data_IF_276366335567
#
_entry.id   IF_276366335567
#
_cell.length_a   1.000
_cell.length_b   1.000
_cell.length_c   1.000
_cell.angle_alpha   90.00
_cell.angle_beta   90.00
_cell.angle_gamma   90.00
#
_symmetry.space_group_name_H-M   'P 1'
#
loop_
_entity.id
_entity.type
_entity.pdbx_description
1 polymer ?
#
# COMPACT_ATOMS: atom_id res chain seq x y z
N UNK A 1 -25.28 6.43 -13.71
CA UNK A 1 -24.48 5.39 -14.64
C UNK A 1 -24.71 4.32 -13.41
N UNK A 2 -24.30 2.83 -13.09
CA UNK A 2 -23.99 2.01 -12.23
C UNK A 2 -22.65 1.98 -12.26
N UNK A 3 -22.84 2.05 -10.53
CA UNK A 3 -21.23 2.36 -9.98
C UNK A 3 -20.35 0.96 -10.30
N UNK A 4 -21.35 0.03 -10.33
CA UNK A 4 -20.03 -1.17 -10.92
C UNK A 4 -20.00 -1.61 -12.31
N UNK A 5 -20.40 -0.91 -13.13
CA UNK A 5 -20.60 -0.63 -14.63
C UNK A 5 -18.94 0.54 -14.36
N UNK A 6 -18.98 1.60 -13.55
CA UNK A 6 -17.84 2.65 -13.71
C UNK A 6 -16.36 1.28 -13.13
N UNK A 7 -17.02 1.19 -12.06
CA UNK A 7 -15.81 0.22 -11.32
C UNK A 7 -14.91 -0.64 -12.49
N UNK A 8 -16.45 -1.10 -13.19
CA UNK A 8 -15.23 -2.40 -13.74
C UNK A 8 -14.65 -1.95 -15.51
N UNK A 9 -15.00 -0.76 -15.54
CA UNK A 9 -14.67 0.16 -16.74
C UNK A 9 -13.05 0.77 -16.10
N UNK A 10 -13.04 1.11 -14.94
CA UNK A 10 -11.72 1.61 -14.46
C UNK A 10 -10.69 0.16 -14.24
N UNK A 11 -11.28 -0.81 -13.41
CA UNK A 11 -10.58 -2.09 -13.02
C UNK A 11 -9.61 -2.26 -14.49
N UNK A 12 -10.59 -2.55 -15.70
CA UNK A 12 -10.11 -2.78 -17.24
C UNK A 12 -9.21 -1.88 -17.70
N UNK A 13 -9.11 -0.53 -17.62
CA UNK A 13 -8.02 0.51 -17.80
C UNK A 13 -7.06 0.53 -16.91
N UNK A 14 -6.78 0.21 -15.33
CA UNK A 14 -6.08 0.07 -14.72
C UNK A 14 -4.87 -1.39 -14.91
N UNK A 15 -6.02 -2.38 -15.29
CA UNK A 15 -5.22 -3.67 -15.50
C UNK A 15 -4.17 -3.78 -17.07
N UNK A 16 -4.72 -2.49 -17.79
CA UNK A 16 -3.93 -2.37 -19.33
C UNK A 16 -3.05 -1.53 -18.86
N UNK A 17 -2.73 -0.50 -17.65
CA UNK A 17 -1.59 0.19 -17.43
C UNK A 17 -0.67 -0.60 -17.27
N UNK A 18 -1.58 -1.69 -16.23
CA UNK A 18 -0.09 -2.49 -15.34
C UNK A 18 0.45 -3.46 -15.97
N UNK A 19 -0.57 -4.23 -16.89
CA UNK A 19 0.19 -5.14 -17.93
C UNK A 19 1.49 -4.53 -19.16
N UNK A 20 1.40 -3.08 -18.96
CA UNK A 20 2.46 -2.43 -20.06
C UNK A 20 3.60 -1.84 -19.21
N UNK A 21 4.03 -2.12 -18.09
CA UNK A 21 4.64 -1.74 -17.28
C UNK A 21 5.55 -2.70 -17.04
N UNK A 22 7.09 -2.16 -16.30
CA UNK A 22 7.97 -3.15 -16.22
C UNK A 22 7.90 -3.75 -14.21
N UNK A 23 7.76 -5.37 -14.13
CA UNK A 23 7.40 -5.54 -13.08
C UNK A 23 8.12 -5.21 -11.95
N UNK A 24 9.80 -5.28 -12.37
CA UNK A 24 10.27 -4.74 -11.23
C UNK A 24 10.47 -2.94 -10.98
N UNK A 25 9.91 -2.36 -11.35
CA UNK A 25 9.51 -0.67 -11.53
C UNK A 25 7.60 -0.02 -11.16
N UNK A 26 7.21 -0.61 -10.59
CA UNK A 26 5.91 -0.53 -10.55
C UNK A 26 5.36 0.46 -9.13
N UNK A 27 4.59 1.08 -9.22
CA UNK A 27 3.97 1.76 -8.10
C UNK A 27 2.94 0.62 -7.63
N UNK A 28 2.06 0.53 -8.58
CA UNK A 28 1.08 -0.57 -8.43
C UNK A 28 1.23 -1.88 -7.51
N UNK A 29 0.58 -2.39 -6.58
CA UNK A 29 0.04 -3.49 -5.89
C UNK A 29 -0.52 -3.81 -5.73
N UNK A 30 -1.00 -5.21 -6.72
CA UNK A 30 -1.87 -6.15 -6.28
C UNK A 30 -2.25 -6.35 -4.67
N UNK A 31 -3.09 -7.14 -4.07
CA UNK A 31 -3.59 -7.40 -3.00
C UNK A 31 -2.11 -8.56 -2.34
N UNK A 32 -1.79 -9.24 -3.25
CA UNK A 32 -0.72 -10.29 -2.86
C UNK A 32 0.56 -9.91 -2.77
N UNK A 33 0.75 -8.63 -3.90
CA UNK A 33 2.24 -8.03 -3.35
C UNK A 33 2.04 -7.20 -1.94
N UNK A 34 1.10 -6.55 -1.70
CA UNK A 34 1.01 -5.91 -0.89
C UNK A 34 1.18 -6.61 0.35
N UNK A 35 0.55 -7.80 0.48
CA UNK A 35 0.60 -8.52 1.99
C UNK A 35 2.27 -9.21 2.37
N UNK A 36 2.31 -9.64 0.96
CA UNK A 36 4.07 -10.01 0.36
C UNK A 36 4.71 -8.67 1.29
N UNK A 37 4.18 -7.55 0.99
CA UNK A 37 5.31 -6.63 1.29
C UNK A 37 5.51 -6.26 3.11
N UNK A 38 4.67 -6.69 3.32
CA UNK A 38 3.98 -6.42 4.79
C UNK A 38 4.78 -7.44 5.46
N UNK A 39 4.67 -8.54 5.67
CA UNK A 39 5.92 -9.85 5.51
C UNK A 39 6.98 -9.61 5.56
N UNK A 40 7.48 -9.38 4.45
CA UNK A 40 9.23 -8.73 4.21
C UNK A 40 9.34 -7.71 4.86
N UNK A 41 8.85 -6.65 5.19
CA UNK A 41 9.17 -5.83 5.57
C UNK A 41 8.92 -6.07 7.45
N UNK A 42 8.01 -6.75 8.22
CA UNK A 42 8.69 -7.50 9.50
C UNK A 42 9.47 -7.90 10.08
N UNK A 43 9.93 -8.86 8.52
CA UNK A 43 11.32 -9.84 8.43
C UNK A 43 12.19 -8.88 8.46
N UNK A 44 12.14 -7.95 7.49
CA UNK A 44 13.63 -7.46 7.82
C UNK A 44 13.84 -6.56 9.08
N UNK A 45 12.92 -5.96 9.32
CA UNK A 45 13.13 -4.80 10.81
C UNK A 45 13.55 -5.86 11.41
N UNK A 46 12.88 -7.32 11.75
CA UNK A 46 13.32 -8.58 12.77
C UNK A 46 14.83 -8.84 12.63
N UNK A 47 15.42 -9.00 11.22
CA UNK A 47 16.34 -9.34 10.71
C UNK A 47 17.42 -7.99 11.39
N UNK A 48 17.11 -7.00 11.31
CA UNK A 48 17.93 -5.31 11.31
C UNK A 48 18.13 -5.37 13.00
N UNK A 49 17.34 -5.23 13.28
CA UNK A 49 17.11 -5.37 15.15
C UNK A 49 17.92 -6.67 15.75
N UNK A 50 18.00 -7.78 15.32
CA UNK A 50 18.50 -9.24 15.94
C UNK A 50 19.57 -9.13 15.83
N UNK A 51 20.72 -9.47 17.02
CA UNK A 51 21.76 -9.51 16.22
C UNK A 51 22.28 -10.68 16.30
N UNK A 52 23.07 -11.10 15.68
CA UNK A 52 23.93 -12.48 14.75
C UNK A 52 23.26 -12.76 13.48
N UNK A 53 21.86 -12.15 13.09
CA UNK A 53 21.15 -12.42 11.84
C UNK A 53 21.64 -11.69 10.71
N UNK A 54 21.97 -12.19 9.54
CA UNK A 54 22.20 -11.75 8.00
C UNK A 54 21.58 -10.67 7.79
N UNK A 55 22.05 -9.58 7.94
CA UNK A 55 21.43 -8.42 6.85
C UNK A 55 22.00 -8.12 5.96
N UNK A 56 20.86 -7.88 5.07
CA UNK A 56 21.04 -8.04 3.37
C UNK A 56 20.93 -6.19 2.95
N UNK A 57 21.35 -6.32 1.76
CA UNK A 57 20.94 -4.77 1.52
C UNK A 57 19.70 -4.58 0.99
N UNK A 58 19.06 -5.89 0.77
CA UNK A 58 17.07 -5.62 0.86
C UNK A 58 16.81 -5.13 1.82
N UNK A 59 17.21 -5.56 2.87
CA UNK A 59 16.45 -5.10 3.73
C UNK A 59 16.44 -3.71 4.38
N UNK A 60 17.88 -3.15 4.49
CA UNK A 60 17.75 -1.62 4.14
C UNK A 60 16.79 -1.18 3.22
N UNK A 61 16.77 -1.87 2.28
CA UNK A 61 16.03 -0.71 1.25
C UNK A 61 14.96 -1.10 1.48
N UNK A 62 14.17 -1.98 2.35
CA UNK A 62 13.10 -2.79 2.54
C UNK A 62 12.36 -1.52 3.51
N UNK A 63 13.17 -1.28 4.53
CA UNK A 63 13.24 0.04 5.75
C UNK A 63 13.17 1.03 5.47
N UNK A 64 14.15 1.52 4.66
CA UNK A 64 14.16 3.13 4.14
C UNK A 64 12.64 3.28 3.16
N UNK A 65 12.19 2.41 2.22
CA UNK A 65 11.33 2.47 1.22
C UNK A 65 9.89 2.84 2.01
N UNK A 66 9.29 2.07 3.21
CA UNK A 66 8.48 1.46 3.42
C UNK A 66 8.74 1.20 4.89
N UNK A 67 7.58 1.42 5.66
CA UNK A 67 6.99 1.60 7.27
C UNK A 67 5.97 0.67 7.53
N UNK A 68 5.28 0.66 8.87
CA UNK A 68 4.00 -0.39 9.01
C UNK A 68 3.93 0.59 10.10
N UNK A 69 2.48 0.89 9.99
CA UNK A 69 1.28 1.46 10.87
C UNK A 69 0.17 0.44 11.56
N UNK A 70 0.28 0.33 12.30
CA UNK A 70 -1.15 -0.97 13.33
C UNK A 70 -2.30 0.23 13.19
N UNK A 71 -3.39 0.24 12.37
CA UNK A 71 -4.22 1.21 13.10
C UNK A 71 -5.96 -0.17 13.09
N UNK A 72 -6.30 0.27 13.99
CA UNK A 72 -7.55 -0.82 14.47
C UNK A 72 -7.61 -2.61 13.97
N UNK A 73 -6.16 -2.82 14.26
CA UNK A 73 -5.88 -4.16 14.64
C UNK A 73 -5.19 -4.37 13.52
N UNK A 74 -5.37 -4.05 12.33
CA UNK A 74 -4.78 -4.02 11.12
C UNK A 74 -3.84 -3.34 10.41
N UNK A 75 -2.62 -4.18 10.01
CA UNK A 75 -1.23 -3.45 9.52
C UNK A 75 -1.59 -2.95 8.78
N UNK A 76 -1.19 -2.15 8.24
CA UNK A 76 -1.22 -0.69 6.87
C UNK A 76 0.44 -0.43 6.71
N UNK A 77 0.89 -0.68 5.02
CA UNK A 77 2.07 -0.47 5.45
C UNK A 77 2.08 1.35 4.41
N UNK A 78 2.98 1.91 5.06
CA UNK A 78 2.82 3.63 4.82
C UNK A 78 4.22 3.50 4.47
N UNK A 79 4.83 4.88 3.76
CA UNK A 79 6.18 5.55 3.57
C UNK A 79 6.44 5.84 5.24
N UNK A 80 7.69 6.20 5.23
CA UNK A 80 8.06 6.42 6.60
C UNK A 80 7.84 7.40 6.62
N UNK A 81 7.33 8.03 8.30
CA UNK A 81 7.19 9.39 8.41
C UNK A 81 8.46 9.98 8.22
N UNK A 82 8.40 10.85 7.58
CA UNK A 82 9.08 12.59 7.76
C UNK A 82 9.25 13.96 8.45
N UNK A 83 7.37 14.01 7.66
CA UNK A 83 7.16 15.30 8.43
C UNK A 83 5.32 15.67 8.45
N UNK A 84 5.34 14.62 9.40
CA UNK A 84 4.10 14.11 10.11
C UNK A 84 3.17 14.10 9.39
N UNK A 85 3.26 13.88 7.94
CA UNK A 85 2.24 13.34 6.67
C UNK A 85 2.70 12.18 6.64
N UNK A 86 1.42 11.14 6.95
CA UNK A 86 1.61 9.93 6.76
C UNK A 86 0.87 9.25 5.13
N UNK A 87 1.89 8.99 4.74
CA UNK A 87 0.90 8.68 3.35
C UNK A 87 1.22 6.99 3.43
N UNK A 88 -0.08 6.46 2.86
CA UNK A 88 -0.65 5.27 2.81
C UNK A 88 -0.34 4.43 1.63
N UNK A 89 0.28 3.53 1.76
CA UNK A 89 -0.15 2.30 0.32
C UNK A 89 -1.89 1.90 0.34
N UNK A 90 -1.73 1.70 -0.65
CA UNK A 90 -2.97 0.86 -1.30
C UNK A 90 -3.03 -0.49 -2.30
N UNK A 91 -4.03 -1.26 -2.08
CA UNK A 91 -4.12 -2.27 -3.36
C UNK A 91 -4.49 -1.56 -4.43
N UNK A 92 -3.98 -2.32 -5.71
CA UNK A 92 -4.88 -1.59 -7.25
C UNK A 92 -6.40 -1.92 -6.96
N UNK A 93 -7.34 -2.66 -6.10
CA UNK A 93 -8.49 -2.92 -5.85
C UNK A 93 -9.14 -2.00 -5.19
N UNK A 94 -8.27 -1.45 -4.38
CA UNK A 94 -9.05 -0.15 -3.52
C UNK A 94 -8.79 1.18 -4.41
N UNK A 95 -8.28 1.28 -5.24
CA UNK A 95 -8.10 2.25 -5.95
C UNK A 95 -8.93 3.24 -6.42
N UNK A 96 -10.24 2.34 -7.14
CA UNK A 96 -11.47 3.09 -7.53
C UNK A 96 -12.26 3.71 -6.20
N UNK A 97 -12.68 2.67 -5.06
CA UNK A 97 -13.34 3.17 -4.35
C UNK A 97 -12.81 4.08 -3.28
N UNK A 98 -11.18 4.34 -3.40
CA UNK A 98 -10.38 5.39 -2.55
C UNK A 98 -11.12 6.97 -3.64
N UNK A 99 -10.85 6.88 -4.64
CA UNK A 99 -11.19 8.12 -5.45
C UNK A 99 -12.55 8.62 -5.98
N UNK A 100 -13.58 7.11 -5.33
CA UNK A 100 -14.98 7.44 -5.76
C UNK A 100 -15.02 7.70 -4.00
N UNK A 101 -14.47 7.82 -3.14
CA UNK A 101 -14.58 8.96 -1.87
C UNK A 101 -14.92 9.86 -1.94
N UNK A 102 -16.55 10.30 -1.43
CA UNK A 102 -17.23 11.89 -2.08
C UNK A 102 -16.24 12.50 -0.42
N UNK A 103 -14.85 13.12 -0.97
CA UNK A 103 -14.40 13.86 0.32
C UNK A 103 -15.26 14.51 1.37
N UNK A 104 -16.77 14.63 0.93
CA UNK A 104 -17.66 15.38 2.03
C UNK A 104 -18.36 14.54 2.59
N UNK A 105 -18.30 12.95 2.66
CA UNK A 105 -19.10 12.36 3.62
C UNK A 105 -18.55 12.03 4.94
N UNK A 106 -17.23 12.99 5.24
CA UNK A 106 -16.81 12.12 6.62
C UNK A 106 -16.48 13.70 7.66
N UNK A 107 -17.21 14.47 7.32
CA UNK A 107 -17.82 15.94 8.17
C UNK A 107 -19.16 15.76 8.83
N UNK A 108 -20.45 15.13 8.41
CA UNK A 108 -21.79 14.94 8.95
C UNK A 108 -21.81 14.58 9.64
N UNK A 109 -21.22 13.44 10.40
CA UNK A 109 -21.28 12.81 11.73
C UNK A 109 -20.42 12.84 13.15
N UNK A 110 -20.79 14.30 13.28
CA UNK A 110 -20.60 14.67 14.92
C UNK A 110 -21.88 15.88 15.01
N UNK A 111 -22.52 15.38 15.34
CA UNK A 111 -23.61 15.47 15.99
C UNK A 111 -23.70 15.65 17.99
#
# INVERSE_FOLDING_TARGET
MDENVMKKKFDDFISSIITQKRDDNKAFLSSSEYDCRLEQLKSSKLALNTIGMKKTIKDYRMVRKFDILTANGKDKLIKPVINDTVLYYVTNDELFDILDIPQLAMVEEIE
#
